data_IF_528047382960
#
_entry.id   IF_528047382960
#
_cell.length_a   1.000
_cell.length_b   1.000
_cell.length_c   1.000
_cell.angle_alpha   90.00
_cell.angle_beta   90.00
_cell.angle_gamma   90.00
#
_symmetry.space_group_name_H-M   'P 1'
#
loop_
_entity.id
_entity.type
_entity.pdbx_description
1 polymer ?
#
# COMPACT_ATOMS: atom_id res chain seq x y z
N UNK A 1 12.88 2.13 28.46
CA UNK A 1 13.21 2.01 27.15
C UNK A 1 12.25 2.76 26.31
N UNK A 2 12.83 3.67 25.19
CA UNK A 2 11.11 4.68 24.67
C UNK A 2 11.18 4.16 23.15
N UNK A 3 9.55 3.36 23.62
CA UNK A 3 8.67 3.22 22.83
C UNK A 3 8.47 3.61 21.27
N UNK A 4 8.26 3.81 20.15
CA UNK A 4 7.92 4.38 19.19
C UNK A 4 6.91 3.62 18.67
N UNK A 5 6.07 4.73 18.25
CA UNK A 5 4.59 4.08 17.69
C UNK A 5 4.17 4.80 16.42
N UNK A 6 3.29 4.61 15.71
CA UNK A 6 3.03 5.30 14.74
C UNK A 6 1.97 4.28 13.95
N UNK A 7 0.84 5.08 13.36
CA UNK A 7 -0.73 4.29 13.23
C UNK A 7 -0.32 4.94 11.57
N UNK A 8 -0.95 4.25 10.41
CA UNK A 8 -1.90 4.44 8.96
C UNK A 8 -2.71 3.73 8.84
N UNK A 9 -3.93 4.03 7.90
CA UNK A 9 -4.74 3.20 7.14
C UNK A 9 -4.88 3.32 5.93
N UNK A 10 -5.66 2.47 5.45
CA UNK A 10 -5.76 2.39 3.99
C UNK A 10 -7.10 1.64 3.40
N UNK A 11 -7.45 2.42 2.33
CA UNK A 11 -8.90 1.61 1.50
C UNK A 11 -8.42 0.75 0.91
N UNK A 12 -9.00 -0.32 0.61
CA UNK A 12 -9.11 -1.51 -0.59
C UNK A 12 -9.95 -1.02 -1.93
N UNK A 13 -9.78 -2.34 -2.83
CA UNK A 13 -9.86 -1.89 -4.12
C UNK A 13 -10.33 -2.97 -4.73
N UNK A 14 -11.49 -3.19 -5.40
CA UNK A 14 -11.80 -3.92 -6.30
C UNK A 14 -11.22 -3.66 -7.71
N UNK A 15 -10.34 -4.35 -8.43
CA UNK A 15 -10.62 -4.95 -10.07
C UNK A 15 -11.68 -5.13 -10.70
N UNK A 16 -12.55 -4.34 -11.28
CA UNK A 16 -13.88 -4.90 -12.07
C UNK A 16 -12.97 -5.37 -13.23
N UNK A 17 -12.29 -5.00 -14.91
CA UNK A 17 -11.64 -5.55 -15.76
C UNK A 17 -9.72 -5.28 -15.44
N UNK A 18 -9.52 -6.43 -15.62
CA UNK A 18 -7.62 -5.88 -16.31
C UNK A 18 -6.84 -6.77 -17.23
N UNK A 19 -5.80 -6.56 -17.29
CA UNK A 19 -4.98 -7.41 -18.08
C UNK A 19 -3.47 -7.56 -17.91
N UNK A 20 -3.10 -8.25 -17.89
CA UNK A 20 -1.98 -8.90 -17.06
C UNK A 20 -0.36 -8.21 -17.71
N UNK A 21 0.04 -7.24 -16.99
CA UNK A 21 1.50 -7.28 -17.62
C UNK A 21 2.67 -7.29 -16.38
N UNK A 22 3.05 -8.40 -17.07
CA UNK A 22 4.58 -8.69 -15.58
C UNK A 22 5.63 -9.61 -16.84
N UNK A 23 5.67 -9.09 -17.50
CA UNK A 23 6.89 -9.52 -18.76
C UNK A 23 8.14 -8.39 -18.63
N UNK A 24 7.89 -7.61 -17.53
CA UNK A 24 8.70 -6.42 -17.45
C UNK A 24 9.94 -7.42 -16.67
N UNK A 25 11.48 -7.18 -16.71
CA UNK A 25 12.48 -7.62 -15.84
C UNK A 25 12.35 -6.70 -14.42
N UNK A 26 11.92 -5.41 -14.63
CA UNK A 26 11.80 -4.48 -13.10
C UNK A 26 10.28 -4.23 -13.02
N UNK A 27 10.55 -4.87 -11.40
CA UNK A 27 9.15 -4.87 -10.45
C UNK A 27 8.23 -3.46 -10.47
N UNK A 28 8.97 -2.78 -10.48
CA UNK A 28 8.28 -1.24 -10.56
C UNK A 28 7.88 -0.98 -12.11
N UNK A 29 8.15 -1.53 -13.08
CA UNK A 29 7.42 -1.44 -14.15
C UNK A 29 5.96 -2.30 -14.51
N UNK A 30 6.41 -3.61 -13.91
CA UNK A 30 4.85 -4.97 -13.86
C UNK A 30 3.87 -4.26 -12.99
N UNK A 31 2.68 -4.53 -13.80
CA UNK A 31 0.99 -4.43 -13.39
C UNK A 31 0.07 -4.87 -14.12
N UNK A 32 -0.84 -4.43 -14.12
CA UNK A 32 -1.79 -4.24 -15.23
C UNK A 32 -2.22 -3.36 -15.27
N UNK A 33 -3.10 -3.41 -16.97
CA UNK A 33 -4.16 -2.24 -17.16
C UNK A 33 -5.18 -2.81 -16.92
N UNK A 34 -6.32 -1.78 -16.76
CA UNK A 34 -7.77 -2.66 -16.11
C UNK A 34 -8.75 -1.60 -15.88
N UNK A 35 -9.51 -1.14 -15.25
CA UNK A 35 -10.64 -0.65 -14.68
C UNK A 35 -10.99 -1.27 -13.21
N UNK A 36 -11.32 -0.34 -12.16
CA UNK A 36 -11.68 -1.12 -10.85
C UNK A 36 -12.22 0.24 -10.03
N UNK A 37 -12.47 -0.15 -8.81
CA UNK A 37 -13.16 0.90 -7.56
C UNK A 37 -12.19 0.90 -6.57
N UNK A 38 -11.97 1.98 -5.98
CA UNK A 38 -11.37 1.82 -4.56
C UNK A 38 -12.60 2.16 -3.40
N UNK A 39 -13.08 1.16 -2.58
CA UNK A 39 -13.15 1.03 -1.43
C UNK A 39 -13.28 2.27 -0.44
N UNK A 40 -14.46 2.91 -0.34
CA UNK A 40 -15.31 3.97 -0.07
C UNK A 40 -14.26 4.44 1.51
N UNK A 41 -14.58 5.93 1.58
CA UNK A 41 -13.35 6.59 2.49
C UNK A 41 -14.00 7.13 3.75
N UNK A 42 -15.28 6.52 4.07
CA UNK A 42 -15.67 6.78 5.68
C UNK A 42 -15.25 6.11 6.51
N UNK A 43 -14.65 4.77 6.21
CA UNK A 43 -13.68 4.07 7.22
C UNK A 43 -12.72 3.20 6.38
N UNK A 44 -11.62 3.13 6.77
CA UNK A 44 -10.55 2.91 6.20
C UNK A 44 -10.54 1.08 6.27
N UNK A 45 -10.37 0.33 5.18
CA UNK A 45 -10.49 -1.25 5.01
C UNK A 45 -9.48 -2.00 5.78
N UNK A 46 -8.12 -1.33 5.73
CA UNK A 46 -7.53 -2.11 6.71
C UNK A 46 -6.42 -0.49 7.63
N UNK A 47 -6.51 -0.64 9.13
CA UNK A 47 -5.29 0.09 10.01
C UNK A 47 -4.36 -0.87 10.57
N UNK A 48 -3.31 -0.29 10.46
CA UNK A 48 -2.24 -0.85 10.74
C UNK A 48 -1.37 -0.16 12.34
N UNK A 49 -1.24 -0.49 13.25
CA UNK A 49 -0.62 0.15 14.62
C UNK A 49 0.77 -0.52 14.91
N UNK A 50 1.91 0.27 14.49
CA UNK A 50 3.33 -0.17 14.87
C UNK A 50 3.49 0.07 16.25
N UNK A 51 4.35 -0.35 16.99
CA UNK A 51 5.18 -0.23 18.26
C UNK A 51 6.92 -0.67 17.62
N UNK A 52 7.53 -0.06 17.60
CA UNK A 52 9.04 -0.25 17.69
C UNK A 52 9.64 -0.43 19.15
N UNK A 53 10.13 -0.93 19.52
CA UNK A 53 11.54 -1.25 20.29
C UNK A 53 13.10 -1.98 19.79
N UNK A 54 14.41 -0.68 20.13
CA UNK A 54 15.33 -1.04 20.00
C UNK A 54 15.94 -2.59 19.54
N UNK A 55 16.15 -2.89 18.63
CA UNK A 55 16.27 -4.11 17.94
C UNK A 55 17.11 -4.36 16.42
N UNK A 56 16.79 -5.01 16.38
CA UNK A 56 17.42 -5.74 14.53
C UNK A 56 16.13 -6.13 13.88
N UNK A 57 15.60 -5.41 13.37
CA UNK A 57 14.44 -5.53 12.53
C UNK A 57 13.54 -6.52 12.72
N UNK A 58 13.26 -7.21 13.47
CA UNK A 58 12.39 -8.47 13.86
C UNK A 58 10.93 -7.99 14.34
N UNK A 59 9.97 -8.20 13.18
CA UNK A 59 8.39 -8.93 13.60
C UNK A 59 8.20 -9.43 14.92
N UNK A 60 8.04 -8.81 16.05
CA UNK A 60 7.64 -9.45 17.51
C UNK A 60 6.36 -10.02 17.47
N UNK A 61 5.45 -11.54 17.40
CA UNK A 61 3.99 -11.47 17.82
C UNK A 61 4.24 -13.15 17.32
N UNK A 62 2.90 -13.31 16.94
CA UNK A 62 2.15 -14.58 16.43
C UNK A 62 1.16 -14.08 15.71
N UNK A 63 1.31 -13.21 14.81
CA UNK A 63 0.63 -13.04 13.46
C UNK A 63 0.41 -14.36 12.68
N UNK A 64 -0.85 -14.11 12.02
CA UNK A 64 -0.92 -15.27 10.92
C UNK A 64 -0.11 -15.01 10.07
N UNK A 65 0.54 -16.53 9.61
CA UNK A 65 1.85 -16.65 8.81
C UNK A 65 1.80 -15.92 7.42
N UNK A 66 0.85 -15.25 6.40
CA UNK A 66 0.80 -14.58 5.28
C UNK A 66 0.92 -13.70 5.99
N UNK A 67 0.63 -12.87 6.94
CA UNK A 67 0.58 -11.58 7.19
C UNK A 67 2.20 -11.20 7.59
N UNK A 68 2.60 -12.34 8.58
CA UNK A 68 4.30 -12.00 8.93
C UNK A 68 5.03 -12.08 7.59
N UNK A 69 4.91 -13.01 6.71
CA UNK A 69 5.74 -12.37 5.49
C UNK A 69 5.52 -11.36 4.49
N UNK A 70 4.04 -11.06 4.74
CA UNK A 70 4.19 -9.57 4.01
C UNK A 70 4.50 -8.44 4.92
N UNK A 71 4.42 -8.10 6.23
CA UNK A 71 4.76 -7.46 7.07
C UNK A 71 6.98 -7.51 6.96
N UNK A 72 7.15 -8.27 6.92
CA UNK A 72 8.65 -8.52 7.22
C UNK A 72 8.91 -7.83 5.57
N UNK A 73 8.44 -8.16 4.59
CA UNK A 73 9.27 -7.86 2.89
C UNK A 73 8.73 -6.59 2.91
N UNK A 74 7.91 -5.67 3.98
CA UNK A 74 7.62 -4.59 4.16
C UNK A 74 8.90 -3.86 4.88
N UNK A 75 9.24 -4.40 5.73
CA UNK A 75 10.35 -4.12 6.31
C UNK A 75 11.20 -4.04 5.72
N UNK A 76 11.77 -5.08 4.99
CA UNK A 76 13.22 -5.53 3.82
C UNK A 76 12.92 -4.67 2.88
N UNK A 77 12.42 -4.19 2.25
CA UNK A 77 12.05 -3.52 1.07
C UNK A 77 12.07 -2.04 1.80
N UNK A 78 11.50 -1.57 2.24
CA UNK A 78 11.31 0.08 3.19
C UNK A 78 12.77 0.12 3.82
N UNK A 79 13.60 -0.92 4.18
CA UNK A 79 15.00 -0.30 4.82
C UNK A 79 15.85 -0.22 3.44
N UNK A 80 15.68 -0.13 1.96
CA UNK A 80 16.39 0.02 1.37
C UNK A 80 16.40 1.54 1.13
N UNK A 81 14.79 2.42 1.79
CA UNK A 81 14.94 3.67 1.74
C UNK A 81 15.12 4.32 3.10
N UNK A 82 15.09 3.67 4.22
CA UNK A 82 14.69 4.40 5.30
C UNK A 82 15.18 2.99 6.22
N UNK A 83 16.92 3.11 6.24
CA UNK A 83 17.82 2.19 6.76
C UNK A 83 17.58 2.12 8.18
N UNK A 84 17.00 3.20 8.84
CA UNK A 84 17.03 3.17 10.64
C UNK A 84 15.95 2.09 10.79
N UNK A 85 14.49 1.25 10.70
CA UNK A 85 13.57 0.57 10.36
C UNK A 85 14.32 -0.49 10.69
N UNK A 86 15.56 -1.28 10.46
CA UNK A 86 15.95 -2.29 11.24
C UNK A 86 16.75 -2.19 12.21
N UNK A 87 16.82 -0.83 12.72
CA UNK A 87 17.07 -0.53 14.18
C UNK A 87 16.12 -0.70 15.20
N UNK A 88 14.79 -1.38 15.18
CA UNK A 88 14.18 -1.43 15.77
C UNK A 88 13.52 -3.59 15.72
N UNK A 89 12.66 -3.88 16.53
CA UNK A 89 11.90 -4.77 16.36
C UNK A 89 10.28 -4.36 16.47
N UNK A 90 9.80 -4.63 15.80
CA UNK A 90 8.30 -4.24 15.42
C UNK A 90 7.30 -5.41 15.46
N UNK A 91 6.36 -4.87 16.66
CA UNK A 91 4.79 -5.38 16.88
C UNK A 91 3.93 -4.09 15.96
N UNK A 92 3.37 -5.41 14.81
CA UNK A 92 2.72 -4.83 14.23
C UNK A 92 0.78 -5.22 14.61
N UNK A 93 0.15 -4.47 14.90
CA UNK A 93 -1.51 -4.72 14.77
C UNK A 93 -1.98 -4.40 13.63
N UNK A 94 -2.54 -5.51 13.11
CA UNK A 94 -3.27 -4.95 11.75
C UNK A 94 -4.87 -5.78 12.10
N UNK A 95 -6.00 -4.30 11.59
CA UNK A 95 -7.00 -4.52 11.46
C UNK A 95 -7.81 -4.44 10.38
N UNK A 96 -8.74 -5.13 9.55
CA UNK A 96 -9.34 -4.84 8.29
C UNK A 96 -10.43 -5.32 8.77
N UNK A 97 -11.80 -4.42 8.38
CA UNK A 97 -13.12 -4.37 8.42
C UNK A 97 -13.77 -4.91 6.90
N UNK A 98 -12.96 -5.83 6.71
CA UNK A 98 -13.24 -6.67 5.15
C UNK A 98 -13.01 -8.19 5.18
N UNK A 99 -14.21 -9.03 4.96
CA UNK A 99 -13.13 -10.80 5.37
C UNK A 99 -11.84 -10.48 3.89
N UNK A 100 -11.10 -11.09 4.88
CA UNK A 100 -9.60 -12.00 4.05
C UNK A 100 -10.23 -12.71 2.69
N UNK A 101 -9.01 -12.51 1.50
CA UNK A 101 -8.79 -13.11 0.20
C UNK A 101 -10.10 -13.36 -0.38
N UNK A 102 -11.17 -12.09 -0.25
CA UNK A 102 -12.16 -12.21 -1.20
C UNK A 102 -11.73 -11.10 -2.61
N UNK A 103 -10.91 -10.85 -2.80
CA UNK A 103 -10.70 -9.42 -3.97
C UNK A 103 -11.10 -8.57 -3.36
N UNK A 104 -10.72 -8.33 -2.29
CA UNK A 104 -10.64 -6.86 -1.94
C UNK A 104 -9.25 -5.64 -1.89
N UNK A 105 -8.43 -6.37 -2.39
CA UNK A 105 -6.63 -5.76 -2.15
C UNK A 105 -6.83 -5.54 -0.70
N UNK A 106 -6.80 -6.27 -0.05
CA UNK A 106 -6.25 -6.21 1.40
C UNK A 106 -4.80 -6.30 1.83
N UNK A 107 -4.23 -7.34 0.29
CA UNK A 107 -2.66 -7.21 1.05
C UNK A 107 -2.21 -5.82 0.64
N UNK A 108 -2.07 -5.56 -0.30
CA UNK A 108 -1.87 -4.01 -0.38
C UNK A 108 -2.30 -3.13 0.29
N UNK A 109 -3.70 -2.78 0.78
CA UNK A 109 -3.99 -2.06 1.50
C UNK A 109 -3.02 -2.10 2.61
N UNK A 110 -2.53 -3.60 3.41
CA UNK A 110 -1.99 -4.16 4.60
C UNK A 110 -0.23 -3.08 4.28
N UNK A 111 0.41 -3.56 3.02
CA UNK A 111 1.48 -3.35 2.71
C UNK A 111 1.21 -1.77 2.85
N UNK A 112 0.48 -1.09 2.01
CA UNK A 112 0.75 0.60 2.24
C UNK A 112 0.78 1.29 3.91
N UNK A 113 -0.55 0.20 4.24
CA UNK A 113 -0.75 1.23 5.81
C UNK A 113 0.56 0.70 6.47
N UNK A 114 1.06 -0.33 6.08
CA UNK A 114 2.26 -0.88 7.19
C UNK A 114 3.37 0.09 6.86
N UNK A 115 3.68 0.27 5.53
CA UNK A 115 4.95 0.86 5.07
C UNK A 115 5.09 2.57 5.51
N UNK A 116 4.19 3.20 5.74
CA UNK A 116 3.53 4.14 6.26
C UNK A 116 3.38 4.41 7.72
N UNK A 117 2.75 3.50 8.58
CA UNK A 117 3.03 3.53 9.86
C UNK A 117 4.50 3.23 10.33
N UNK A 118 5.24 2.42 9.69
CA UNK A 118 6.50 2.03 10.12
C UNK A 118 7.44 3.63 9.96
N UNK A 119 7.48 4.45 8.70
CA UNK A 119 7.34 5.78 8.44
C UNK A 119 7.58 6.77 9.62
N UNK A 120 6.24 7.10 9.91
CA UNK A 120 5.40 7.18 10.90
C UNK A 120 5.85 7.63 12.32
N UNK A 121 6.37 6.06 12.43
CA UNK A 121 7.23 5.72 13.96
C UNK A 121 8.35 6.40 13.91
N UNK A 122 8.98 6.23 13.14
CA UNK A 122 10.31 6.72 12.39
C UNK A 122 10.61 8.18 12.20
N UNK A 123 9.46 9.07 12.56
CA UNK A 123 9.24 10.41 12.54
C UNK A 123 10.02 10.82 11.11
N UNK A 124 9.70 10.33 9.87
CA UNK A 124 9.94 10.49 8.51
C UNK A 124 8.75 11.32 8.40
N UNK A 125 9.03 12.44 7.62
CA UNK A 125 7.96 13.51 6.77
C UNK A 125 7.17 12.87 5.61
N UNK A 126 5.51 13.79 6.10
CA UNK A 126 4.83 13.07 5.43
C UNK A 126 4.77 13.06 4.29
N UNK A 127 5.23 14.33 3.80
CA UNK A 127 5.57 14.29 2.15
C UNK A 127 6.37 13.65 1.59
N UNK A 128 7.39 12.68 2.28
CA UNK A 128 8.22 11.93 1.94
C UNK A 128 8.05 10.88 2.05
N UNK A 129 7.28 10.44 3.49
CA UNK A 129 6.73 8.41 3.56
C UNK A 129 5.58 8.51 2.90
N UNK A 130 4.47 9.15 2.11
CA UNK A 130 3.17 8.95 1.13
C UNK A 130 3.85 8.29 0.49
N UNK A 131 3.98 8.90 -0.73
CA UNK A 131 4.43 8.65 -1.76
C UNK A 131 5.80 7.42 -1.58
N UNK A 132 6.53 7.61 -0.81
CA UNK A 132 7.41 6.43 -0.73
C UNK A 132 6.79 4.86 -0.13
N UNK A 133 5.95 5.44 0.69
CA UNK A 133 5.15 3.91 1.11
C UNK A 133 4.17 3.16 -0.25
N UNK A 134 4.06 4.08 -0.94
CA UNK A 134 3.21 3.17 -2.40
C UNK A 134 4.35 2.94 -3.21
N UNK A 135 5.59 3.33 -3.52
CA UNK A 135 6.36 2.50 -4.12
C UNK A 135 7.20 1.24 -3.45
N UNK A 136 7.14 1.36 -2.10
CA UNK A 136 7.46 0.50 -1.28
C UNK A 136 6.46 -1.27 -1.70
N UNK A 137 5.15 -0.27 -1.48
CA UNK A 137 3.82 -1.36 -1.29
C UNK A 137 3.57 -2.09 -2.58
N UNK A 138 4.32 -1.10 -3.58
CA UNK A 138 3.73 -2.01 -5.06
C UNK A 138 5.09 -2.96 -5.28
N UNK A 139 6.43 -2.19 -4.78
CA UNK A 139 7.36 -3.58 -5.23
C UNK A 139 7.22 -4.72 -3.97
N UNK A 140 6.33 -4.57 -2.80
CA UNK A 140 6.06 -5.82 -2.01
C UNK A 140 4.80 -6.59 -2.93
N UNK A 141 3.91 -6.10 -3.27
CA UNK A 141 2.98 -6.86 -3.68
C UNK A 141 3.70 -7.88 -5.02
N UNK A 142 4.34 -7.48 -5.73
CA UNK A 142 5.16 -7.73 -7.09
C UNK A 142 6.29 -8.56 -6.25
N UNK A 143 6.76 -8.73 -5.59
CA UNK A 143 7.27 -9.52 -4.45
C UNK A 143 6.98 -10.94 -4.50
N UNK A 144 5.57 -10.75 -3.96
CA UNK A 144 4.86 -11.97 -3.10
C UNK A 144 3.84 -11.94 -3.77
N UNK A 145 3.56 -11.64 -5.42
CA UNK A 145 2.70 -12.36 -6.11
C UNK A 145 1.46 -11.99 -5.93
N UNK A 146 1.34 -11.12 -5.04
CA UNK A 146 -0.11 -10.72 -4.08
C UNK A 146 -1.21 -10.19 -5.60
N UNK A 147 -0.78 -8.22 -5.88
CA UNK A 147 -1.55 -7.77 -6.75
C UNK A 147 -0.96 -7.59 -7.74
N UNK A 148 -1.30 -6.74 -8.58
CA UNK A 148 -0.80 -6.00 -10.40
C UNK A 148 -1.12 -4.70 -10.55
N UNK A 149 -2.52 -4.38 -9.28
CA UNK A 149 -2.49 -2.85 -10.09
C UNK A 149 -3.65 -1.82 -8.63
N UNK A 150 -3.76 -3.04 -7.43
CA UNK A 150 -4.45 -2.28 -6.86
C UNK A 150 -3.61 -1.42 -5.64
N UNK A 151 -2.25 -1.16 -5.90
CA UNK A 151 -1.63 0.03 -5.00
C UNK A 151 -1.58 1.28 -5.89
N UNK A 152 -1.68 0.96 -7.50
CA UNK A 152 -1.67 2.11 -8.43
C UNK A 152 -2.90 2.32 -8.41
N UNK A 153 -4.16 1.27 -7.94
CA UNK A 153 -5.66 1.97 -8.18
C UNK A 153 -5.78 2.84 -6.98
N UNK A 154 -5.31 2.11 -5.56
CA UNK A 154 -5.31 3.34 -4.34
C UNK A 154 -4.72 4.72 -4.46
N UNK A 155 -3.58 4.89 -5.34
CA UNK A 155 -2.86 6.16 -5.59
C UNK A 155 -3.80 6.89 -6.13
N UNK A 156 -4.78 6.63 -7.03
CA UNK A 156 -5.62 7.06 -8.29
C UNK A 156 -6.55 7.63 -7.22
N UNK A 157 -7.00 6.76 -6.59
CA UNK A 157 -8.39 6.39 -5.70
C UNK A 157 -9.76 6.69 -6.49
N UNK A 158 -11.09 6.27 -5.92
CA UNK A 158 -12.47 6.38 -6.84
C UNK A 158 -12.22 5.48 -7.31
N UNK A 159 -12.88 6.09 -8.65
CA UNK A 159 -12.84 5.32 -10.19
C UNK A 159 -11.18 5.08 -11.12
N UNK A 160 -10.47 4.35 -10.79
CA UNK A 160 -9.27 4.13 -11.48
C UNK A 160 -9.73 3.37 -13.25
N UNK A 161 -8.87 4.25 -13.47
CA UNK A 161 -8.53 3.65 -14.91
C UNK A 161 -6.90 3.64 -15.15
N UNK A 162 -6.81 2.22 -15.39
CA UNK A 162 -4.93 1.75 -15.15
C UNK A 162 -4.65 1.52 -16.79
N UNK A 163 -4.50 2.63 -17.79
CA UNK A 163 -4.12 2.21 -19.13
C UNK A 163 -2.63 2.23 -19.51
N UNK A 164 -1.57 2.19 -18.77
CA UNK A 164 0.07 1.16 -18.50
C UNK A 164 0.15 0.76 -17.54
N UNK A 165 0.49 -0.25 -17.49
CA UNK A 165 1.17 -1.33 -15.74
C UNK A 165 2.08 -0.35 -14.98
N UNK A 166 2.34 -0.68 -14.41
CA UNK A 166 3.44 -0.37 -13.67
C UNK A 166 2.65 0.65 -12.07
N UNK A 167 3.78 0.49 -11.32
CA UNK A 167 3.44 2.03 -10.24
C UNK A 167 3.28 2.87 -10.42
N UNK A 168 2.65 3.79 -9.96
CA UNK A 168 2.21 5.48 -10.93
C UNK A 168 4.05 6.19 -10.46
N UNK A 169 4.13 7.30 -11.28
CA UNK A 169 5.36 8.12 -10.73
C UNK A 169 4.99 8.82 -9.56
N UNK A 170 5.03 8.61 -8.50
CA UNK A 170 4.84 9.13 -7.09
C UNK A 170 5.67 10.26 -6.50
N UNK A 171 6.43 10.20 -7.01
CA UNK A 171 7.65 11.44 -6.74
C UNK A 171 8.53 11.95 -8.25
N UNK A 172 9.17 12.92 -7.71
CA UNK A 172 10.25 13.07 -9.28
C UNK A 172 11.16 11.83 -9.25
N UNK A 173 11.60 11.12 -7.84
CA UNK A 173 12.37 9.63 -8.11
C UNK A 173 12.11 8.74 -8.04
N UNK A 174 10.64 8.67 -7.36
CA UNK A 174 10.07 7.48 -6.89
C UNK A 174 8.74 7.13 -8.17
N UNK A 175 8.75 5.87 -8.26
CA UNK A 175 7.65 4.98 -9.19
C UNK A 175 7.79 4.40 -10.58
N UNK A 176 7.21 3.79 -11.35
CA UNK A 176 7.45 3.70 -12.96
C UNK A 176 7.69 4.69 -13.14
N UNK A 177 8.72 4.52 -14.40
CA UNK A 177 8.85 5.52 -16.04
C UNK A 177 7.79 5.99 -16.80
N UNK A 178 6.84 4.91 -16.55
CA UNK A 178 5.67 4.74 -17.28
C UNK A 178 4.52 5.55 -17.37
N UNK A 179 4.59 6.61 -16.59
CA UNK A 179 3.38 7.38 -16.12
C UNK A 179 1.83 7.51 -16.88
N UNK A 180 1.21 6.58 -16.66
CA UNK A 180 -0.24 7.08 -17.52
C UNK A 180 -1.08 8.12 -16.91
N UNK A 181 -1.81 8.98 -17.50
CA UNK A 181 -2.86 9.54 -17.08
C UNK A 181 -4.03 8.89 -16.34
N UNK A 182 -4.26 8.63 -15.17
CA UNK A 182 -5.37 8.65 -14.38
C UNK A 182 -6.53 9.41 -14.81
N UNK A 183 -7.37 8.40 -14.81
CA UNK A 183 -8.85 9.69 -15.22
C UNK A 183 -9.49 8.95 -13.52
N UNK A 184 -9.35 10.07 -12.95
CA UNK A 184 -10.08 9.68 -11.51
C UNK A 184 -11.70 10.23 -11.27
N UNK A 185 -12.51 9.71 -11.80
CA UNK A 185 -14.18 10.56 -11.01
C UNK A 185 -14.31 9.70 -9.43
N UNK A 186 -13.99 11.13 -9.46
CA UNK A 186 -14.54 11.31 -7.95
C UNK A 186 -15.96 11.86 -8.48
N UNK A 187 -16.75 10.74 -8.21
CA UNK A 187 -18.65 11.41 -7.91
C UNK A 187 -18.96 12.48 -7.24
N UNK A 188 -19.13 13.65 -7.58
CA UNK A 188 -19.82 14.37 -6.95
C UNK A 188 -21.26 14.23 -6.40
N UNK A 189 -21.58 13.80 -5.48
CA UNK A 189 -22.84 13.14 -5.34
C UNK A 189 -23.59 14.92 -5.53
N UNK A 190 -24.45 14.56 -6.94
CA UNK A 190 -25.57 16.01 -7.16
C UNK A 190 -26.70 15.07 -6.24
N UNK A 191 -26.63 16.39 -5.26
CA UNK A 191 -27.95 15.40 -4.32
C UNK A 191 -29.35 15.10 -5.23
N UNK A 192 -29.88 14.45 -5.07
CA UNK A 192 -31.27 14.10 -5.29
C UNK A 192 -32.03 15.24 -4.66
N UNK A 193 -32.49 16.14 -6.17
CA UNK A 193 -33.92 16.67 -5.98
C UNK A 193 -35.14 16.16 -5.04
N UNK A 194 -35.24 15.85 -4.09
CA UNK A 194 -36.71 15.41 -3.46
C UNK A 194 -37.39 16.33 -4.52
N UNK A 195 -38.59 15.35 -5.28
CA UNK A 195 -39.65 15.97 -5.91
C UNK A 195 -41.12 15.63 -5.35
#
# INVERSE_FOLDING_TARGET
MTKITGQAASSGHITLLFSVQDDDTELINQGSRGIGLCIDPIQPTCQIIVTGEIGLGKILGKSQNQNLILQQTVIDTLSQFVPSVLEYNWQIQQSCGLPQQQGFGLSAAGALATALALQRALGVDEQLAHPQSFHVAHLVERKLSGGLGDIAALWAGGIDLRREPGCPQVSETLGGFRSCRWVVFKPQIIGCLEG
#
